data_IF_749201006905
#
_entry.id   IF_749201006905
#
_cell.length_a   1.000
_cell.length_b   1.000
_cell.length_c   1.000
_cell.angle_alpha   90.00
_cell.angle_beta   90.00
_cell.angle_gamma   90.00
#
_symmetry.space_group_name_H-M   'P 1'
#
loop_
_entity.id
_entity.type
_entity.pdbx_description
1 polymer ?
#
# COMPACT_ATOMS: atom_id res chain seq x y z
N UNK A 1 32.83 33.91 40.57
CA UNK A 1 33.13 32.90 40.28
C UNK A 1 31.35 32.51 39.58
N UNK A 2 31.68 32.87 38.48
CA UNK A 2 30.77 32.37 37.10
C UNK A 2 30.26 31.24 37.37
N UNK A 3 29.04 30.99 37.45
CA UNK A 3 28.50 29.60 37.60
C UNK A 3 27.80 29.24 35.90
N UNK A 4 28.42 28.80 35.21
CA UNK A 4 28.27 28.53 33.85
C UNK A 4 27.02 27.85 34.50
N UNK A 5 25.56 27.99 33.96
CA UNK A 5 24.27 27.36 33.67
C UNK A 5 24.49 26.29 32.97
N UNK A 6 24.40 25.49 33.05
CA UNK A 6 24.45 24.16 32.39
C UNK A 6 22.46 24.37 32.19
N UNK A 7 22.18 24.65 30.71
CA UNK A 7 20.79 24.26 30.16
C UNK A 7 21.01 22.96 29.97
N UNK A 8 20.05 22.12 30.52
CA UNK A 8 20.03 20.84 30.24
C UNK A 8 19.12 20.85 29.03
N UNK A 9 19.25 20.44 27.97
CA UNK A 9 18.27 20.08 26.93
C UNK A 9 18.13 18.97 26.96
N UNK A 10 16.37 18.51 26.94
CA UNK A 10 15.02 17.48 27.06
C UNK A 10 14.65 16.93 26.16
N UNK A 11 15.29 16.44 25.29
CA UNK A 11 14.48 15.93 23.59
C UNK A 11 13.33 14.98 24.24
N UNK A 12 11.94 14.84 24.51
CA UNK A 12 11.19 13.99 24.19
C UNK A 12 10.06 13.62 22.88
N UNK A 13 9.68 12.27 22.38
CA UNK A 13 9.19 11.76 21.77
C UNK A 13 7.53 11.28 22.37
N UNK A 14 6.72 11.50 21.37
CA UNK A 14 5.33 10.86 21.50
C UNK A 14 4.54 10.94 20.75
N UNK A 15 3.74 10.14 20.56
CA UNK A 15 3.36 9.59 19.35
C UNK A 15 1.27 10.52 19.35
N UNK A 16 1.55 10.79 20.69
CA UNK A 16 -0.18 11.42 20.93
C UNK A 16 0.01 12.62 21.64
N UNK A 17 0.22 13.99 21.33
CA UNK A 17 0.70 14.98 21.67
C UNK A 17 -0.51 15.43 22.61
N UNK A 18 -2.14 15.03 22.10
CA UNK A 18 -3.19 15.41 23.19
C UNK A 18 -2.80 14.76 24.70
N UNK A 19 -2.14 13.66 24.62
CA UNK A 19 -2.19 13.32 26.24
C UNK A 19 -1.14 14.13 26.85
N UNK A 20 -0.11 14.94 26.53
CA UNK A 20 0.74 15.73 27.27
C UNK A 20 -0.16 17.11 28.46
N UNK A 21 0.62 17.36 28.94
CA UNK A 21 -0.12 18.47 30.21
C UNK A 21 0.53 19.59 29.06
N UNK A 22 -0.57 20.66 29.00
CA UNK A 22 -0.51 21.65 28.23
C UNK A 22 0.44 22.58 29.09
N UNK A 23 1.01 22.33 30.41
CA UNK A 23 2.25 23.21 30.93
C UNK A 23 3.42 22.34 30.26
N UNK A 24 3.67 21.59 29.71
CA UNK A 24 4.73 21.04 29.41
C UNK A 24 4.66 21.36 27.94
N UNK A 25 3.79 21.27 27.01
CA UNK A 25 3.28 22.12 25.26
C UNK A 25 3.80 23.57 25.30
N UNK A 26 3.59 24.37 26.47
CA UNK A 26 3.80 25.52 26.43
C UNK A 26 5.17 26.11 26.39
N UNK A 27 5.99 24.81 27.12
CA UNK A 27 7.79 25.19 27.37
C UNK A 27 8.14 24.75 26.63
N UNK A 28 8.08 23.50 25.30
CA UNK A 28 8.39 23.26 24.58
C UNK A 28 8.60 23.57 23.08
N UNK A 29 9.57 23.30 22.54
CA UNK A 29 9.51 23.13 20.85
C UNK A 29 8.92 22.15 20.11
N UNK A 30 7.04 22.40 19.37
CA UNK A 30 7.28 21.33 18.76
C UNK A 30 7.58 21.04 17.46
N UNK A 31 8.21 19.50 17.34
CA UNK A 31 8.07 19.39 15.51
C UNK A 31 7.40 18.07 15.29
N UNK A 32 6.55 18.10 14.19
CA UNK A 32 5.37 17.62 13.86
C UNK A 32 6.76 16.30 12.51
N UNK A 33 7.12 14.95 13.34
CA UNK A 33 7.66 13.87 11.80
C UNK A 33 6.58 13.56 11.30
N UNK A 34 6.77 13.49 10.21
CA UNK A 34 5.64 13.05 9.06
C UNK A 34 5.85 11.35 8.73
N UNK A 35 4.86 10.39 8.86
CA UNK A 35 5.39 9.32 8.48
C UNK A 35 5.97 9.11 7.10
N UNK A 36 6.50 7.98 7.23
CA UNK A 36 7.36 7.78 5.74
C UNK A 36 6.07 7.26 4.53
N UNK A 37 6.74 7.58 3.73
CA UNK A 37 5.96 7.08 2.46
C UNK A 37 6.35 5.73 1.83
N UNK A 38 5.28 5.00 1.30
CA UNK A 38 5.95 3.72 1.05
C UNK A 38 7.13 3.66 -0.08
N UNK A 39 7.67 4.14 -0.94
CA UNK A 39 8.85 4.70 -1.49
C UNK A 39 9.92 4.76 -1.09
N UNK A 40 10.18 5.63 -0.02
CA UNK A 40 10.93 5.64 0.96
C UNK A 40 11.26 4.70 1.81
N UNK A 41 10.84 3.88 2.68
CA UNK A 41 10.39 2.56 3.39
C UNK A 41 11.02 1.36 2.00
N UNK A 42 10.63 1.18 1.00
CA UNK A 42 11.14 0.49 -0.09
C UNK A 42 12.63 0.84 -0.37
N UNK A 43 13.07 1.77 -0.33
CA UNK A 43 14.13 2.22 -1.04
C UNK A 43 15.35 2.26 0.31
N UNK A 44 14.76 2.28 1.17
CA UNK A 44 15.22 1.99 3.19
C UNK A 44 15.84 0.79 2.95
N UNK A 45 14.91 -0.07 2.95
CA UNK A 45 14.85 -1.68 2.95
C UNK A 45 16.25 -2.28 2.18
N UNK A 46 16.27 -1.98 0.93
CA UNK A 46 16.68 -2.01 -0.35
C UNK A 46 18.34 -1.93 0.04
N UNK A 47 18.54 -0.33 0.34
CA UNK A 47 19.94 0.22 0.77
C UNK A 47 20.55 -0.99 2.22
N UNK A 48 19.48 -1.23 3.12
CA UNK A 48 19.88 -2.05 4.23
C UNK A 48 20.18 -3.53 3.71
N UNK A 49 19.61 -3.73 3.12
CA UNK A 49 19.48 -5.55 2.30
C UNK A 49 20.93 -5.51 1.74
N UNK A 50 20.91 -4.96 1.07
CA UNK A 50 22.24 -4.53 -0.15
C UNK A 50 23.63 -4.34 0.88
N UNK A 51 23.69 -4.09 2.19
CA UNK A 51 24.59 -3.82 2.83
C UNK A 51 24.95 -4.42 3.88
N UNK A 52 24.03 -5.47 3.90
CA UNK A 52 23.87 -7.12 4.69
C UNK A 52 24.13 -7.85 3.68
N UNK A 53 24.05 -7.96 2.40
CA UNK A 53 24.27 -8.91 1.74
C UNK A 53 23.59 -9.81 1.50
N UNK A 54 21.98 -9.46 1.80
CA UNK A 54 21.19 -10.33 1.90
C UNK A 54 19.95 -10.24 0.60
N UNK A 55 20.08 -11.45 -0.46
CA UNK A 55 19.11 -11.86 -1.38
C UNK A 55 17.85 -11.49 -0.95
N UNK A 56 17.19 -10.25 -1.79
CA UNK A 56 16.09 -10.12 -2.23
C UNK A 56 14.95 -9.88 -3.51
N UNK A 57 13.79 -9.89 -3.76
CA UNK A 57 13.27 -9.77 -4.88
C UNK A 57 12.27 -8.46 -4.73
N UNK A 58 12.51 -7.50 -5.50
CA UNK A 58 11.90 -6.04 -5.46
C UNK A 58 10.59 -5.66 -5.21
N UNK A 59 9.72 -6.74 -5.19
CA UNK A 59 8.52 -7.07 -4.77
C UNK A 59 8.29 -6.64 -3.30
N UNK A 60 8.74 -7.94 -3.38
CA UNK A 60 8.76 -8.31 -1.50
C UNK A 60 8.75 -7.21 -0.99
N UNK A 61 9.88 -5.96 -1.24
CA UNK A 61 9.70 -4.92 0.01
C UNK A 61 9.14 -3.69 -0.75
N UNK A 62 8.41 -3.73 -1.56
CA UNK A 62 6.99 -2.68 -1.80
C UNK A 62 5.81 -3.44 -0.73
N UNK A 63 5.57 -4.74 -1.08
CA UNK A 63 4.59 -5.36 -0.08
C UNK A 63 5.19 -5.34 1.89
N UNK A 64 6.30 -5.38 1.89
CA UNK A 64 7.04 -5.05 3.45
C UNK A 64 6.51 -3.62 3.61
N UNK A 65 6.96 -2.78 2.47
CA UNK A 65 6.82 -1.23 3.17
C UNK A 65 5.35 -0.73 3.39
N UNK A 66 4.12 -1.46 1.91
CA UNK A 66 2.75 -1.13 2.62
C UNK A 66 2.52 -1.57 3.51
N UNK A 67 2.51 -3.25 4.32
CA UNK A 67 2.59 -3.57 5.36
C UNK A 67 3.08 -2.57 6.47
N UNK A 68 4.00 -2.13 6.64
CA UNK A 68 4.94 -0.97 7.72
C UNK A 68 4.11 0.12 7.68
N UNK A 69 3.19 0.43 6.95
CA UNK A 69 2.48 1.85 7.34
C UNK A 69 3.01 3.05 7.76
N UNK A 70 3.74 3.39 6.86
CA UNK A 70 5.15 4.55 7.32
C UNK A 70 5.75 4.39 8.59
N UNK A 71 6.33 3.06 9.04
CA UNK A 71 7.12 3.22 10.02
C UNK A 71 8.34 2.64 9.83
N UNK A 72 9.47 2.80 10.00
CA UNK A 72 10.49 2.12 9.29
C UNK A 72 10.82 0.84 10.61
N UNK A 73 10.28 1.11 11.84
CA UNK A 73 10.31 0.26 12.81
C UNK A 73 10.32 -1.36 12.73
N UNK A 74 8.55 -1.14 12.19
CA UNK A 74 7.50 -2.14 11.73
C UNK A 74 8.01 -2.94 10.52
N UNK A 75 8.97 -2.13 9.53
CA UNK A 75 9.45 -2.70 8.18
C UNK A 75 10.80 -3.10 8.67
N UNK A 76 11.65 -2.79 9.42
CA UNK A 76 12.78 -3.61 9.72
C UNK A 76 12.32 -4.86 10.34
N UNK A 77 11.28 -5.06 11.35
CA UNK A 77 11.04 -5.88 12.00
C UNK A 77 10.33 -6.85 11.39
N UNK A 78 9.53 -6.65 10.18
CA UNK A 78 8.43 -7.42 9.63
C UNK A 78 9.77 -7.75 8.38
N UNK A 79 11.07 -7.30 7.97
CA UNK A 79 12.02 -8.14 6.93
C UNK A 79 12.71 -9.02 7.85
N UNK A 80 13.54 -9.03 9.30
CA UNK A 80 13.93 -9.80 9.78
C UNK A 80 12.79 -11.18 10.17
N UNK A 81 11.70 -10.75 10.19
CA UNK A 81 11.16 -12.11 9.74
C UNK A 81 10.71 -12.88 8.74
N UNK A 82 10.78 -11.95 7.66
CA UNK A 82 10.60 -12.37 6.06
C UNK A 82 12.23 -13.05 5.56
N UNK A 83 13.61 -12.61 6.26
CA UNK A 83 14.50 -13.02 6.73
C UNK A 83 14.36 -14.29 7.23
N UNK A 84 14.42 -14.86 8.02
CA UNK A 84 14.11 -15.98 9.26
C UNK A 84 13.23 -17.05 8.39
N UNK A 85 12.11 -16.41 7.71
CA UNK A 85 11.58 -17.89 7.17
C UNK A 85 11.88 -17.89 5.79
N UNK A 86 12.35 -17.14 5.44
CA UNK A 86 13.06 -17.56 3.80
C UNK A 86 14.53 -18.00 3.80
N UNK A 87 14.75 -18.39 4.63
CA UNK A 87 16.11 -18.93 5.40
C UNK A 87 17.78 -18.18 4.88
N UNK A 88 17.68 -17.01 5.06
CA UNK A 88 18.57 -15.39 4.93
C UNK A 88 18.06 -15.17 3.40
N UNK A 89 17.06 -15.42 2.68
CA UNK A 89 16.20 -14.79 1.60
C UNK A 89 14.84 -13.82 1.72
N UNK A 90 14.49 -12.76 1.58
CA UNK A 90 13.43 -12.19 1.13
C UNK A 90 12.88 -12.10 -0.44
N UNK A 91 11.86 -13.48 -0.59
CA UNK A 91 11.53 -13.53 -1.46
C UNK A 91 9.93 -13.21 -1.43
N UNK A 92 9.18 -13.02 -2.51
CA UNK A 92 8.12 -12.63 -2.93
C UNK A 92 7.05 -13.48 -2.18
N UNK A 93 6.82 -14.65 -2.51
CA UNK A 93 6.35 -15.71 -1.85
C UNK A 93 6.81 -15.94 -0.70
N UNK A 94 7.84 -15.88 0.22
CA UNK A 94 7.53 -15.74 1.73
C UNK A 94 6.89 -14.88 2.27
N UNK A 95 7.25 -13.20 1.74
CA UNK A 95 6.38 -12.44 1.76
C UNK A 95 4.83 -12.72 2.12
N UNK A 96 4.39 -12.98 1.11
CA UNK A 96 3.11 -12.90 0.77
C UNK A 96 2.54 -14.21 1.72
N UNK A 97 3.44 -15.26 2.13
CA UNK A 97 2.44 -16.24 3.26
C UNK A 97 3.06 -15.64 4.45
N UNK A 98 3.88 -14.84 4.88
CA UNK A 98 4.20 -14.28 6.56
C UNK A 98 3.05 -13.47 6.52
N UNK A 99 2.45 -12.40 5.28
CA UNK A 99 1.42 -11.40 5.83
C UNK A 99 0.41 -11.62 5.39
N UNK A 100 0.27 -12.74 5.13
CA UNK A 100 -1.49 -13.91 4.85
C UNK A 100 -1.63 -13.14 3.44
N UNK A 101 -0.74 -12.31 2.57
CA UNK A 101 -1.12 -11.66 1.67
C UNK A 101 -2.49 -12.52 0.58
N UNK A 102 -3.55 -12.07 0.22
CA UNK A 102 -3.89 -12.87 -1.42
C UNK A 102 -2.85 -12.76 -2.15
N UNK A 103 -2.65 -14.15 -3.48
CA UNK A 103 -2.37 -13.81 -4.65
C UNK A 103 -3.11 -12.54 -5.46
N UNK A 104 -2.53 -11.68 -6.03
CA UNK A 104 -3.43 -10.42 -7.01
C UNK A 104 -4.44 -10.85 -8.16
N UNK A 105 -4.03 -11.94 -8.51
CA UNK A 105 -5.08 -12.84 -9.43
C UNK A 105 -6.02 -13.21 -8.62
N UNK A 106 -6.68 -13.21 -7.65
CA UNK A 106 -7.60 -14.46 -6.92
C UNK A 106 -9.03 -13.02 -6.81
N UNK A 107 -8.73 -11.51 -6.19
CA UNK A 107 -10.27 -10.97 -6.98
C UNK A 107 -10.40 -10.86 -8.42
N UNK A 108 -9.28 -10.61 -9.06
CA UNK A 108 -9.57 -10.72 -10.78
C UNK A 108 -10.33 -11.88 -11.12
N UNK A 109 -9.69 -12.97 -10.49
CA UNK A 109 -11.01 -14.45 -10.76
C UNK A 109 -12.21 -14.73 -9.85
N UNK A 110 -12.21 -14.13 -8.70
CA UNK A 110 -13.86 -13.68 -8.73
C UNK A 110 -14.60 -13.35 -9.71
N UNK A 111 -13.96 -11.75 -9.98
CA UNK A 111 -14.87 -10.95 -10.66
C UNK A 111 -15.00 -11.58 -12.04
N UNK A 112 -14.33 -12.39 -12.34
CA UNK A 112 -14.61 -13.11 -13.87
C UNK A 112 -15.52 -14.18 -13.90
N UNK A 113 -15.59 -15.01 -12.71
CA UNK A 113 -16.36 -16.38 -12.92
C UNK A 113 -17.64 -15.60 -12.39
N UNK A 114 -17.57 -14.31 -11.70
CA UNK A 114 -19.08 -13.63 -11.25
C UNK A 114 -19.72 -13.06 -13.16
N UNK A 115 -18.71 -12.72 -13.67
CA UNK A 115 -19.34 -12.28 -15.01
C UNK A 115 -19.40 -12.88 -16.03
N UNK A 116 -18.81 -14.23 -15.71
CA UNK A 116 -19.39 -15.53 -16.83
C UNK A 116 -20.43 -16.37 -16.51
N UNK A 117 -20.97 -15.90 -14.94
CA UNK A 117 -22.34 -16.52 -14.16
C UNK A 117 -21.49 -18.06 -14.08
N UNK A 118 -19.96 -18.20 -13.72
CA UNK A 118 -19.35 -19.40 -13.63
C UNK A 118 -19.23 -19.54 -11.75
N UNK A 119 -20.52 -20.38 -11.71
CA UNK A 119 -20.33 -20.94 -10.35
C UNK A 119 -19.45 -21.68 -9.88
N UNK A 120 -18.73 -22.77 -10.67
CA UNK A 120 -17.94 -23.67 -10.28
C UNK A 120 -16.56 -23.40 -10.40
N UNK A 121 -16.64 -22.33 -11.08
CA UNK A 121 -15.16 -21.45 -10.72
C UNK A 121 -14.94 -20.79 -9.76
N UNK A 122 -16.21 -19.75 -9.48
CA UNK A 122 -16.45 -18.72 -8.02
C UNK A 122 -16.14 -19.71 -7.24
N UNK A 123 -16.98 -20.95 -7.06
CA UNK A 123 -16.25 -21.95 -5.52
C UNK A 123 -14.95 -22.82 -5.70
N UNK A 124 -14.57 -22.78 -6.77
CA UNK A 124 -13.12 -23.42 -7.08
C UNK A 124 -12.35 -22.17 -6.31
N UNK A 125 -12.38 -20.69 -6.66
CA UNK A 125 -11.23 -20.02 -6.06
C UNK A 125 -12.22 -19.56 -4.76
N UNK A 126 -12.66 -19.53 -3.81
CA UNK A 126 -13.43 -19.77 -2.70
C UNK A 126 -12.45 -20.46 -1.97
N UNK A 127 -12.27 -21.79 -2.68
CA UNK A 127 -11.60 -22.76 -1.81
C UNK A 127 -10.31 -22.95 -1.31
N UNK A 128 -9.61 -22.67 -2.65
CA UNK A 128 -8.09 -22.14 -2.63
C UNK A 128 -7.95 -21.40 -1.75
N UNK A 129 -8.46 -19.97 -1.54
CA UNK A 129 -8.52 -18.86 -0.66
C UNK A 129 -8.60 -19.07 1.14
N UNK A 130 -9.50 -20.35 1.31
CA UNK A 130 -9.75 -20.97 2.59
C UNK A 130 -8.79 -21.70 2.94
N UNK A 131 -8.46 -22.52 1.99
CA UNK A 131 -7.30 -23.71 2.07
C UNK A 131 -5.86 -22.65 2.46
N UNK A 132 -5.50 -21.26 1.89
CA UNK A 132 -4.39 -20.64 2.37
C UNK A 132 -4.55 -19.86 3.54
N UNK A 133 -5.58 -20.04 4.16
CA UNK A 133 -6.04 -19.21 5.29
C UNK A 133 -6.07 -17.39 5.46
N UNK A 134 -6.55 -17.30 3.91
CA UNK A 134 -6.68 -15.84 3.95
C UNK A 134 -7.99 -15.12 4.58
N UNK A 135 -7.57 -13.97 4.44
CA UNK A 135 -8.30 -12.97 5.00
C UNK A 135 -9.49 -12.69 4.05
N UNK A 136 -10.59 -12.77 4.66
CA UNK A 136 -12.07 -12.64 3.70
C UNK A 136 -12.30 -11.15 3.72
N UNK A 137 -11.89 -10.41 4.84
CA UNK A 137 -12.30 -9.09 5.01
C UNK A 137 -11.14 -8.49 3.77
N UNK A 138 -9.91 -8.64 3.97
CA UNK A 138 -9.28 -8.09 2.85
C UNK A 138 -9.43 -8.37 1.21
N UNK A 139 -9.92 -10.03 1.20
CA UNK A 139 -10.37 -10.63 -0.66
C UNK A 139 -11.93 -9.50 -0.71
N UNK A 140 -12.39 -9.39 0.24
CA UNK A 140 -13.52 -8.57 -0.09
C UNK A 140 -13.20 -6.77 -0.52
N UNK A 141 -12.49 -6.44 0.44
CA UNK A 141 -12.14 -5.19 0.31
C UNK A 141 -10.73 -4.91 -1.08
N UNK A 142 -10.07 -5.99 -1.48
CA UNK A 142 -9.49 -5.89 -2.68
C UNK A 142 -10.65 -5.87 -4.09
N UNK A 143 -11.06 -7.13 -3.57
CA UNK A 143 -12.37 -7.55 -4.76
C UNK A 143 -13.26 -5.99 -5.19
N UNK A 144 -13.81 -5.17 -4.22
CA UNK A 144 -14.28 -3.95 -4.60
C UNK A 144 -13.48 -2.63 -5.12
N UNK A 145 -12.15 -2.67 -4.48
CA UNK A 145 -11.05 -1.71 -5.17
C UNK A 145 -10.82 -1.98 -6.32
N UNK A 146 -10.48 -3.46 -6.90
CA UNK A 146 -10.58 -4.01 -8.49
C UNK A 146 -12.12 -3.23 -8.98
N UNK A 147 -12.90 -3.89 -8.72
CA UNK A 147 -14.50 -3.58 -9.35
C UNK A 147 -14.65 -1.44 -9.40
N UNK A 148 -14.22 -1.04 -8.45
CA UNK A 148 -14.36 0.47 -8.43
C UNK A 148 -13.07 0.93 -9.69
N UNK A 149 -11.96 0.52 -9.56
CA UNK A 149 -11.25 0.80 -10.94
C UNK A 149 -11.81 0.41 -12.13
N UNK A 150 -12.27 -0.23 -12.28
CA UNK A 150 -12.84 -1.01 -13.55
C UNK A 150 -14.01 -0.16 -14.20
N UNK A 151 -14.51 0.55 -12.98
CA UNK A 151 -16.10 1.18 -13.55
C UNK A 151 -15.35 2.08 -13.93
N UNK A 152 -14.16 2.91 -12.96
CA UNK A 152 -13.72 4.28 -13.27
C UNK A 152 -12.94 4.48 -14.81
N UNK A 153 -12.54 3.39 -15.18
CA UNK A 153 -11.59 2.81 -16.36
C UNK A 153 -13.04 3.00 -17.84
N UNK A 154 -13.99 2.21 -17.22
CA UNK A 154 -14.88 2.27 -18.36
C UNK A 154 -15.69 4.02 -18.63
N UNK A 155 -16.06 4.33 -17.03
CA UNK A 155 -16.81 5.97 -17.07
C UNK A 155 -15.41 7.03 -18.35
N UNK A 156 -14.34 7.05 -17.80
CA UNK A 156 -13.44 7.63 -18.61
C UNK A 156 -13.26 7.21 -19.73
N UNK A 157 -13.15 6.41 -20.43
CA UNK A 157 -13.27 5.35 -21.83
C UNK A 157 -14.79 6.21 -22.21
N UNK A 158 -15.48 5.56 -21.72
CA UNK A 158 -17.08 6.26 -22.62
C UNK A 158 -17.22 7.87 -22.36
N UNK A 159 -16.43 8.99 -21.97
CA UNK A 159 -16.18 10.10 -21.84
C UNK A 159 -15.33 10.78 -23.27
N UNK A 160 -14.08 9.89 -22.69
CA UNK A 160 -13.37 9.79 -24.21
C UNK A 160 -14.23 9.87 -25.31
N UNK A 161 -15.05 8.69 -25.49
CA UNK A 161 -15.32 8.57 -26.81
C UNK A 161 -16.76 9.56 -26.81
N UNK A 162 -17.21 10.05 -25.78
CA UNK A 162 -18.48 10.96 -25.88
C UNK A 162 -17.75 12.44 -26.22
N UNK A 163 -16.49 12.43 -26.09
CA UNK A 163 -15.87 13.98 -26.34
C UNK A 163 -15.64 13.65 -27.93
N UNK A 164 -15.34 13.41 -28.42
CA UNK A 164 -14.77 12.99 -29.98
C UNK A 164 -16.13 12.75 -30.60
N UNK A 165 -17.34 12.45 -30.32
CA UNK A 165 -18.54 12.03 -31.11
C UNK A 165 -19.16 13.88 -31.08
N UNK A 166 -19.11 14.66 -29.70
CA UNK A 166 -19.37 16.15 -29.63
C UNK A 166 -18.20 17.12 -30.72
N UNK A 167 -16.73 16.85 -31.09
CA UNK A 167 -16.22 17.05 -31.45
C UNK A 167 -16.72 17.30 -33.35
N UNK A 168 -17.07 15.93 -33.60
CA UNK A 168 -17.43 15.43 -35.10
C UNK A 168 -18.59 16.07 -35.31
N UNK A 169 -19.83 16.26 -34.32
CA UNK A 169 -21.08 17.01 -34.47
C UNK A 169 -20.96 18.39 -35.00
N UNK A 170 -19.73 19.02 -34.16
CA UNK A 170 -19.34 20.36 -34.64
C UNK A 170 -19.13 20.96 -35.51
N UNK A 171 -18.10 19.82 -36.40
CA UNK A 171 -17.34 19.84 -37.75
C UNK A 171 -18.77 20.05 -38.78
N UNK A 172 -19.51 18.84 -38.65
CA UNK A 172 -20.34 18.71 -39.75
C UNK A 172 -21.57 19.95 -39.66
N UNK A 173 -21.79 20.24 -38.76
CA UNK A 173 -22.61 21.65 -38.56
C UNK A 173 -22.38 22.79 -39.62
N UNK A 174 -20.70 23.04 -39.53
CA UNK A 174 -19.96 24.15 -40.24
C UNK A 174 -20.08 24.08 -41.80
N UNK A 175 -20.23 22.34 -42.71
CA UNK A 175 -19.77 22.31 -43.72
C UNK A 175 -21.48 22.35 -44.51
N UNK A 176 -22.61 22.36 -43.68
CA UNK A 176 -23.94 22.51 -44.37
C UNK A 176 -24.05 23.98 -44.22
N UNK A 177 -23.54 24.65 -44.62
CA UNK A 177 -24.23 26.51 -44.88
C UNK A 177 -23.34 26.84 -45.52
N UNK A 178 -22.85 26.77 -46.79
CA UNK A 178 -22.58 27.35 -48.23
C UNK A 178 -23.72 27.16 -49.36
#
# INVERSE_FOLDING_TARGET
IRRQRQMCIRDSATTDPQKLPITILSRCMQFHLKALDEPQISAHLNRVLTAENIPFDAPALDKLAKAAQGSIRDSLSLTDQAIAMGNGKVSTDVVNTMLGLLDEDQPIEIIYALHQGNGERLMKTIQTVAEKAGDWDELLAETAEKLHQIALMQLLAKSATDENAVSYTHLRAHETTL
#
